data_IF_008114409988
#
_entry.id   IF_008114409988
#
_cell.length_a   1.000
_cell.length_b   1.000
_cell.length_c   1.000
_cell.angle_alpha   90.00
_cell.angle_beta   90.00
_cell.angle_gamma   90.00
#
_symmetry.space_group_name_H-M   'P 1'
#
loop_
_entity.id
_entity.type
_entity.pdbx_description
1 polymer ?
#
# COMPACT_ATOMS: atom_id res chain seq x y z
N UNK A 1 2.80 -2.39 -11.31
CA UNK A 1 2.46 -0.99 -11.04
C UNK A 1 4.18 -0.26 -10.97
N UNK A 2 3.98 0.63 -11.45
CA UNK A 2 5.68 1.47 -11.64
C UNK A 2 6.14 1.84 -10.46
N UNK A 3 7.29 2.32 -9.66
CA UNK A 3 7.14 3.14 -8.64
C UNK A 3 6.31 4.63 -8.45
N UNK A 4 6.55 5.36 -9.64
CA UNK A 4 5.67 6.36 -10.35
C UNK A 4 4.56 6.22 -10.01
N UNK A 5 3.93 5.31 -10.34
CA UNK A 5 2.38 4.95 -9.74
C UNK A 5 2.37 4.97 -8.88
N UNK A 6 2.82 4.10 -7.79
CA UNK A 6 2.74 4.01 -6.62
C UNK A 6 2.79 5.14 -5.57
N UNK A 7 3.81 5.78 -5.99
CA UNK A 7 3.83 7.28 -5.06
C UNK A 7 2.27 8.38 -5.44
N UNK A 8 2.35 7.94 -6.79
CA UNK A 8 0.96 9.02 -7.19
C UNK A 8 -0.57 8.15 -6.06
N UNK A 9 -0.83 7.21 -6.39
CA UNK A 9 -1.55 6.84 -5.33
C UNK A 9 -1.22 7.02 -3.50
N UNK A 10 -0.25 6.58 -3.07
CA UNK A 10 0.15 6.87 -1.91
C UNK A 10 0.25 8.46 -1.52
N UNK A 11 0.52 9.19 -2.77
CA UNK A 11 0.54 10.67 -2.24
C UNK A 11 -1.21 11.40 -2.38
N UNK A 12 -2.21 10.38 -2.94
CA UNK A 12 -3.50 10.78 -3.26
C UNK A 12 -4.05 11.51 -1.77
N UNK A 13 -4.47 12.56 -1.57
CA UNK A 13 -5.37 13.59 -0.46
C UNK A 13 -6.51 12.51 -0.60
N UNK A 14 -6.78 12.24 0.36
CA UNK A 14 -8.34 11.69 0.77
C UNK A 14 -9.08 12.87 1.22
N UNK A 15 -10.60 12.96 0.98
CA UNK A 15 -11.03 13.69 1.22
C UNK A 15 -11.55 13.65 2.95
N UNK A 16 -11.23 12.54 3.49
CA UNK A 16 -11.26 12.03 5.03
C UNK A 16 -9.91 12.29 5.85
N UNK A 17 -9.05 12.61 4.91
CA UNK A 17 -7.76 12.66 5.85
C UNK A 17 -7.28 11.13 5.76
N UNK A 18 -7.51 9.96 5.52
CA UNK A 18 -7.01 8.79 5.48
C UNK A 18 -5.60 8.59 4.61
N UNK A 19 -4.91 7.75 5.00
CA UNK A 19 -3.70 7.27 4.18
C UNK A 19 -3.53 5.97 4.04
N UNK A 20 -3.12 5.62 2.97
CA UNK A 20 -2.65 4.20 2.43
C UNK A 20 -1.72 3.14 3.55
N UNK A 21 -2.03 2.25 4.48
CA UNK A 21 -1.04 1.78 5.26
C UNK A 21 -0.49 0.83 4.70
N UNK A 22 0.71 0.28 4.69
CA UNK A 22 1.17 -0.92 4.07
C UNK A 22 1.84 -1.96 4.34
N UNK A 23 2.65 -2.88 3.91
CA UNK A 23 3.22 -3.77 4.38
C UNK A 23 3.99 -3.65 5.50
N UNK A 24 4.76 -4.65 6.04
CA UNK A 24 6.08 -4.35 7.09
C UNK A 24 7.50 -4.20 5.94
N UNK A 25 6.96 -4.30 4.33
CA UNK A 25 8.40 -4.48 3.18
C UNK A 25 8.43 -3.32 3.05
N UNK A 26 7.52 -2.19 2.69
CA UNK A 26 7.49 -0.88 2.64
C UNK A 26 7.19 0.31 3.50
N UNK A 27 7.69 1.34 3.71
CA UNK A 27 8.26 2.42 3.70
C UNK A 27 7.82 3.72 2.97
N UNK A 28 7.54 4.72 3.44
CA UNK A 28 7.29 5.96 2.88
C UNK A 28 6.75 7.50 3.43
N UNK A 29 7.37 8.28 2.67
CA UNK A 29 7.27 9.80 3.68
C UNK A 29 6.48 10.27 2.42
N UNK A 30 5.48 11.43 3.13
CA UNK A 30 4.62 12.12 2.40
C UNK A 30 4.82 13.61 2.98
N UNK A 31 5.04 13.97 1.80
CA UNK A 31 5.70 15.89 2.27
C UNK A 31 4.60 16.57 1.12
N UNK A 32 4.29 17.31 2.02
CA UNK A 32 3.42 18.66 1.29
C UNK A 32 2.53 17.80 -0.19
N UNK A 33 2.22 17.00 0.29
CA UNK A 33 1.37 15.84 -0.79
C UNK A 33 1.95 15.10 -1.56
N UNK A 34 3.43 15.08 -1.53
CA UNK A 34 3.82 13.59 -2.49
C UNK A 34 4.78 12.82 -2.24
N UNK A 35 4.76 12.21 -2.67
CA UNK A 35 5.52 10.95 -1.90
C UNK A 35 7.40 11.14 -1.62
N UNK A 36 8.06 12.03 -1.33
CA UNK A 36 9.50 12.35 -1.51
C UNK A 36 10.65 10.86 -1.16
N UNK A 37 10.15 10.25 -0.25
CA UNK A 37 10.83 8.84 0.04
C UNK A 37 9.97 7.58 -0.04
N UNK A 38 10.59 6.49 -1.00
CA UNK A 38 9.82 5.14 -1.49
C UNK A 38 10.72 4.02 -1.06
N UNK A 39 10.53 3.10 0.18
CA UNK A 39 11.53 2.03 -0.10
C UNK A 39 10.67 0.57 -0.09
N UNK A 40 11.53 -0.52 -0.84
CA UNK A 40 11.02 -1.50 -0.69
C UNK A 40 12.19 -2.66 -0.26
N UNK A 41 11.72 -3.01 0.94
CA UNK A 41 12.94 -4.42 1.90
C UNK A 41 14.39 -3.13 1.98
N UNK A 42 13.95 -1.92 2.47
CA UNK A 42 14.54 -1.21 2.64
C UNK A 42 15.51 -0.35 1.67
N UNK A 43 15.44 -1.18 0.19
CA UNK A 43 16.20 -0.60 -1.29
C UNK A 43 15.11 0.54 -1.88
N UNK A 44 15.41 1.55 -1.88
CA UNK A 44 14.78 2.78 -3.01
C UNK A 44 14.03 2.12 -4.31
N UNK A 45 12.96 2.82 -4.10
CA UNK A 45 12.01 2.69 -5.23
C UNK A 45 12.29 3.21 -6.44
N UNK A 46 13.00 2.84 -7.40
CA UNK A 46 12.78 3.70 -8.81
C UNK A 46 11.62 3.99 -9.31
N UNK A 47 11.53 5.17 -10.06
CA UNK A 47 10.22 5.68 -11.00
C UNK A 47 9.67 4.64 -11.86
N UNK A 48 10.34 3.99 -12.51
CA UNK A 48 10.04 3.14 -13.34
C UNK A 48 10.32 1.64 -12.79
N UNK A 49 11.07 1.07 -11.62
CA UNK A 49 10.67 0.07 -11.66
C UNK A 49 9.26 -0.73 -11.44
N UNK A 50 8.97 -1.79 -11.47
CA UNK A 50 7.80 -2.23 -11.57
C UNK A 50 8.04 -3.34 -10.50
N UNK A 51 6.56 -3.08 -9.65
CA UNK A 51 6.58 -3.46 -8.48
C UNK A 51 4.80 -4.37 -8.77
N UNK A 52 5.39 -5.45 -7.80
CA UNK A 52 3.83 -6.29 -7.64
C UNK A 52 3.54 -6.22 -6.43
N UNK A 53 1.84 -5.09 -6.42
CA UNK A 53 1.77 -5.02 -5.03
C UNK A 53 0.08 -5.65 -5.37
N UNK A 54 -0.27 -6.29 -3.96
CA UNK A 54 -1.75 -6.76 -3.51
C UNK A 54 -2.23 -6.11 -2.65
N UNK A 55 -3.61 -5.64 -3.30
CA UNK A 55 -4.63 -4.51 -2.66
C UNK A 55 -6.45 -5.49 -2.81
N UNK A 56 -6.83 -4.96 -2.11
CA UNK A 56 -8.36 -5.56 -2.67
C UNK A 56 -8.87 -4.89 -3.56
N UNK A 57 -9.91 -5.47 -3.98
CA UNK A 57 -11.14 -4.41 -5.21
C UNK A 57 -11.62 -3.56 -5.10
N UNK A 58 -11.80 -3.32 -3.76
CA UNK A 58 -12.10 -1.71 -3.27
C UNK A 58 -11.32 -0.74 -3.83
N UNK A 59 -10.08 -1.02 -3.53
CA UNK A 59 -8.86 0.46 -3.50
C UNK A 59 -9.11 0.36 -5.07
N UNK A 60 -8.32 -0.75 -5.44
CA UNK A 60 -8.50 -1.31 -7.73
C UNK A 60 -9.48 -0.41 -8.28
N UNK A 61 -10.92 -0.43 -7.81
CA UNK A 61 -11.61 0.02 -8.00
C UNK A 61 -11.84 1.80 -8.40
N UNK A 62 -11.29 2.11 -7.68
CA UNK A 62 -11.68 4.01 -6.73
C UNK A 62 -12.29 4.06 -5.54
N UNK A 63 -13.07 3.17 -4.88
CA UNK A 63 -13.56 3.16 -3.95
C UNK A 63 -12.84 3.82 -2.45
N UNK A 64 -13.40 4.56 -1.30
CA UNK A 64 -13.26 4.37 -0.28
C UNK A 64 -12.35 5.55 0.31
N UNK A 65 -12.63 6.65 -1.24
CA UNK A 65 -12.40 7.57 -0.84
C UNK A 65 -10.85 7.75 -1.63
N UNK A 66 -10.93 6.92 -2.20
CA UNK A 66 -8.87 6.93 -3.37
C UNK A 66 -9.23 6.67 -4.68
N UNK A 67 -8.17 6.89 -5.46
CA UNK A 67 -8.96 7.32 -7.20
C UNK A 67 -8.63 5.72 -7.64
N UNK A 68 -9.23 5.32 -8.64
CA UNK A 68 -8.98 3.90 -8.90
C UNK A 68 -7.47 3.77 -10.07
N UNK A 69 -6.56 2.88 -9.45
CA UNK A 69 -5.15 2.75 -9.86
C UNK A 69 -4.90 2.31 -11.85
N UNK A 70 -5.36 3.09 -11.59
CA UNK A 70 -5.39 3.41 -13.51
C UNK A 70 -4.00 3.20 -14.17
N UNK A 71 -3.81 2.28 -15.24
CA UNK A 71 -2.94 2.08 -15.81
C UNK A 71 -1.66 0.83 -15.20
N UNK A 72 -2.39 -0.22 -13.91
CA UNK A 72 -1.72 -0.69 -13.75
C UNK A 72 -1.94 -2.53 -14.44
N UNK A 73 -1.78 -3.37 -14.43
CA UNK A 73 -1.48 -4.47 -15.11
C UNK A 73 -2.23 -5.54 -14.00
N UNK A 74 -3.10 -5.97 -13.69
CA UNK A 74 -3.75 -7.24 -13.13
C UNK A 74 -3.27 -8.44 -13.64
N UNK A 75 -2.41 -9.17 -12.54
CA UNK A 75 -1.63 -10.40 -12.51
C UNK A 75 -1.95 -11.06 -11.84
N UNK A 76 -3.22 -10.76 -10.95
CA UNK A 76 -3.95 -11.89 -10.21
C UNK A 76 -4.96 -11.39 -10.02
N UNK A 77 -6.35 -12.49 -9.73
CA UNK A 77 -7.73 -11.98 -9.41
C UNK A 77 -8.37 -13.07 -8.64
N UNK A 78 -8.61 -13.17 -7.44
CA UNK A 78 -8.39 -14.39 -6.54
C UNK A 78 -8.33 -13.61 -5.11
N UNK A 79 -8.08 -15.00 -4.25
CA UNK A 79 -7.72 -14.95 -2.58
C UNK A 79 -8.84 -14.75 -1.94
N UNK A 80 -8.43 -14.95 -0.78
CA UNK A 80 -9.57 -14.77 0.74
C UNK A 80 -9.90 -13.33 0.85
N UNK A 81 -11.00 -12.85 1.21
CA UNK A 81 -11.25 -11.12 1.94
C UNK A 81 -10.32 -10.79 2.42
N UNK A 82 -10.61 -9.79 3.04
CA UNK A 82 -9.82 -9.11 3.69
C UNK A 82 -9.98 -9.71 6.07
N UNK A 83 -10.96 -10.04 6.15
CA UNK A 83 -11.42 -11.17 6.84
C UNK A 83 -10.88 -12.27 7.29
N UNK A 84 -11.21 -13.03 5.94
CA UNK A 84 -10.78 -14.38 6.13
C UNK A 84 -9.07 -14.28 5.80
N UNK A 85 -8.06 -13.48 5.32
CA UNK A 85 -7.34 -13.23 5.03
C UNK A 85 -6.22 -12.58 6.34
N UNK A 86 -7.23 -12.07 7.56
CA UNK A 86 -6.44 -11.89 8.54
C UNK A 86 -7.19 -12.84 9.82
N UNK A 87 -7.77 -13.32 9.54
CA UNK A 87 -7.94 -14.99 10.75
C UNK A 87 -7.15 -15.97 10.28
N UNK A 88 -6.78 -16.09 8.92
CA UNK A 88 -5.63 -16.96 8.42
C UNK A 88 -4.42 -16.71 9.06
N UNK A 89 -3.96 -15.94 8.36
CA UNK A 89 -3.16 -14.74 9.17
C UNK A 89 -2.72 -15.21 11.05
N UNK A 90 -3.78 -14.95 12.01
CA UNK A 90 -3.63 -14.68 13.11
C UNK A 90 -3.83 -16.36 13.47
N UNK A 91 -4.25 -17.37 13.13
CA UNK A 91 -4.09 -18.76 13.11
C UNK A 91 -2.77 -19.56 12.95
N UNK A 92 -2.01 -19.02 11.92
CA UNK A 92 -0.71 -19.52 11.40
C UNK A 92 0.62 -18.34 12.31
N UNK A 93 0.12 -17.37 12.98
CA UNK A 93 1.17 -16.35 13.79
C UNK A 93 0.65 -16.17 14.92
N UNK A 94 0.20 -16.96 16.17
CA UNK A 94 -0.21 -16.32 16.86
C UNK A 94 0.23 -16.79 18.30
N UNK A 95 1.32 -16.12 19.74
CA UNK A 95 0.65 -14.51 19.50
C UNK A 95 0.90 -13.58 18.62
N UNK A 96 0.11 -12.86 18.22
CA UNK A 96 0.39 -11.58 17.19
C UNK A 96 0.72 -10.40 18.10
N UNK A 97 1.86 -9.55 17.95
CA UNK A 97 2.63 -8.31 18.71
C UNK A 97 2.09 -6.99 17.46
N UNK A 98 1.71 -5.95 17.94
CA UNK A 98 1.88 -5.25 17.35
C UNK A 98 2.90 -4.62 16.59
N UNK A 99 3.00 -4.26 15.03
CA UNK A 99 4.14 -4.11 14.58
C UNK A 99 4.79 -2.23 15.24
N UNK A 100 5.67 -2.33 14.89
CA UNK A 100 6.26 -0.84 15.00
C UNK A 100 5.46 0.33 13.60
N UNK A 101 5.07 1.46 14.34
CA UNK A 101 4.07 2.38 13.39
C UNK A 101 5.14 3.30 12.41
N UNK A 102 6.12 2.87 12.14
CA UNK A 102 7.36 3.37 11.67
C UNK A 102 7.53 3.33 10.15
N UNK A 103 6.07 2.83 9.13
CA UNK A 103 5.65 2.28 7.95
C UNK A 103 5.13 3.73 7.37
N UNK A 104 4.83 4.46 7.58
CA UNK A 104 4.76 5.99 7.31
C UNK A 104 5.09 7.26 7.60
N UNK A 105 5.59 7.96 7.56
CA UNK A 105 6.65 9.40 8.02
C UNK A 105 5.42 10.59 7.20
N UNK A 106 4.73 11.38 7.84
CA UNK A 106 3.77 12.60 7.59
C UNK A 106 5.13 13.41 7.88
N UNK A 107 5.51 14.59 6.67
CA UNK A 107 6.27 15.97 7.12
C UNK A 107 5.78 16.61 6.70
#
# INVERSE_FOLDING_TARGET
MTGAQLKSILAYSNPQGWILTPSSSLRYTLEGGAVTELTLNGVPVADDQVIKIAANSVLMSGYGGFPQWKGTTIVYRGGLDDRATLASYLMNNSPVSAPLGDRVTIR
#
